data_IF_419356383588
#
_entry.id   IF_419356383588
#
_cell.length_a   1.000
_cell.length_b   1.000
_cell.length_c   1.000
_cell.angle_alpha   90.00
_cell.angle_beta   90.00
_cell.angle_gamma   90.00
#
_symmetry.space_group_name_H-M   'P 1'
#
loop_
_entity.id
_entity.type
_entity.pdbx_description
1 polymer ?
#
# COMPACT_ATOMS: atom_id res chain seq x y z
N UNK A 1 36.64 5.10 -39.99
CA UNK A 1 37.12 4.56 -38.35
C UNK A 1 36.04 5.25 -37.23
N UNK A 2 35.74 6.76 -37.25
CA UNK A 2 34.67 7.51 -36.40
C UNK A 2 33.40 7.10 -36.55
N UNK A 3 33.10 6.56 -37.74
CA UNK A 3 31.62 6.72 -37.37
C UNK A 3 31.19 4.81 -37.32
N UNK A 4 32.38 4.10 -36.78
CA UNK A 4 32.06 3.05 -36.19
C UNK A 4 31.54 3.49 -34.11
N UNK A 5 32.72 4.04 -34.02
CA UNK A 5 32.34 4.07 -32.68
C UNK A 5 31.31 5.01 -32.52
N UNK A 6 30.88 5.95 -33.36
CA UNK A 6 29.42 6.56 -32.93
C UNK A 6 28.23 5.97 -33.29
N UNK A 7 28.31 5.09 -34.52
CA UNK A 7 27.23 4.19 -35.01
C UNK A 7 26.76 3.07 -33.16
N UNK A 8 28.10 2.43 -32.23
CA UNK A 8 28.06 1.53 -31.52
C UNK A 8 27.48 2.21 -30.15
N UNK A 9 28.40 3.72 -29.82
CA UNK A 9 27.91 4.73 -28.78
C UNK A 9 25.99 5.20 -28.98
N UNK A 10 25.61 5.43 -30.18
CA UNK A 10 24.07 5.16 -30.57
C UNK A 10 23.53 4.13 -29.90
N UNK A 11 23.74 2.78 -30.77
CA UNK A 11 23.00 1.95 -29.98
C UNK A 11 22.89 1.31 -28.78
N UNK A 12 24.08 2.06 -27.87
CA UNK A 12 24.61 1.77 -26.39
C UNK A 12 22.78 2.77 -26.13
N UNK A 13 23.07 3.81 -26.39
CA UNK A 13 22.22 4.71 -26.06
C UNK A 13 20.74 4.55 -26.26
N UNK A 14 20.40 3.47 -27.47
CA UNK A 14 19.44 3.52 -27.53
C UNK A 14 18.95 1.59 -27.42
N UNK A 15 19.51 1.28 -27.00
CA UNK A 15 19.37 -0.11 -26.18
C UNK A 15 18.94 0.64 -24.39
N UNK A 16 20.12 1.44 -23.53
CA UNK A 16 19.61 1.87 -22.75
C UNK A 16 17.88 2.74 -22.36
N UNK A 17 17.70 3.49 -23.52
CA UNK A 17 16.27 3.75 -23.79
C UNK A 17 15.15 2.86 -23.78
N UNK A 18 15.32 1.91 -24.47
CA UNK A 18 14.64 0.61 -25.24
C UNK A 18 14.51 -0.09 -23.90
N UNK A 19 15.52 -0.56 -22.83
CA UNK A 19 14.85 -1.21 -21.69
C UNK A 19 14.38 -0.51 -20.45
N UNK A 20 14.69 1.01 -20.49
CA UNK A 20 14.26 2.13 -19.66
C UNK A 20 12.51 2.17 -19.39
N UNK A 21 12.30 1.68 -21.08
CA UNK A 21 11.05 2.17 -21.70
C UNK A 21 10.40 1.21 -20.95
N UNK A 22 10.85 -0.28 -21.25
CA UNK A 22 10.32 -1.56 -21.09
C UNK A 22 10.12 -1.70 -19.06
N UNK A 23 11.21 -1.24 -18.57
CA UNK A 23 11.57 -1.62 -17.27
C UNK A 23 10.58 -0.36 -16.47
N UNK A 24 9.70 0.99 -17.22
CA UNK A 24 9.10 1.56 -16.43
C UNK A 24 7.52 1.04 -17.00
N UNK A 25 7.17 0.11 -18.41
CA UNK A 25 6.32 -0.09 -18.90
C UNK A 25 5.61 -1.06 -17.95
N UNK A 26 6.59 -2.25 -17.32
CA UNK A 26 6.17 -2.97 -16.73
C UNK A 26 5.75 -3.23 -15.26
N UNK A 27 6.34 -1.56 -14.45
CA UNK A 27 6.22 -1.15 -13.31
C UNK A 27 5.32 -0.42 -13.83
N UNK A 28 4.78 0.15 -14.48
CA UNK A 28 3.50 1.44 -15.06
C UNK A 28 2.36 0.17 -14.85
N UNK A 29 2.52 -1.15 -15.34
CA UNK A 29 1.72 -1.76 -15.37
C UNK A 29 1.24 -2.66 -13.94
N UNK A 30 2.03 -2.82 -13.47
CA UNK A 30 2.21 -3.31 -11.94
C UNK A 30 1.31 -2.25 -11.13
N UNK A 31 1.95 -1.06 -11.14
CA UNK A 31 1.27 0.07 -10.27
C UNK A 31 0.06 0.26 -10.50
N UNK A 32 -0.66 0.30 -11.96
CA UNK A 32 -2.39 0.11 -12.36
C UNK A 32 -2.68 -0.90 -11.63
N UNK A 33 -2.35 -2.70 -11.93
CA UNK A 33 -2.93 -3.29 -11.05
C UNK A 33 -3.06 -3.27 -9.35
N UNK A 34 -1.74 -2.65 -8.92
CA UNK A 34 -2.04 -2.41 -7.66
C UNK A 34 -3.37 -1.40 -7.21
N UNK A 35 -3.27 -0.12 -8.35
CA UNK A 35 -4.19 0.77 -7.62
C UNK A 35 -5.74 0.26 -7.98
N UNK A 36 -5.99 -0.57 -9.15
CA UNK A 36 -7.09 -1.46 -9.49
C UNK A 36 -7.76 -2.56 -8.12
N UNK A 37 -7.12 -2.79 -7.71
CA UNK A 37 -6.20 -4.51 -6.75
C UNK A 37 -6.92 -3.02 -5.17
N UNK A 38 -6.34 -2.20 -5.06
CA UNK A 38 -6.79 -0.99 -4.06
C UNK A 38 -7.71 -0.47 -3.90
N UNK A 39 -8.33 -0.37 -5.11
CA UNK A 39 -10.02 0.24 -5.23
C UNK A 39 -11.13 -1.01 -4.71
N UNK A 40 -11.10 -2.00 -5.27
CA UNK A 40 -11.43 -2.88 -4.77
C UNK A 40 -11.57 -3.93 -3.47
N UNK A 41 -10.07 -3.12 -3.09
CA UNK A 41 -10.39 -3.71 -1.62
C UNK A 41 -11.10 -2.61 -0.55
N UNK A 42 -10.90 -1.30 -0.91
CA UNK A 42 -11.40 -0.22 -0.34
C UNK A 42 -13.07 -1.04 -0.31
N UNK A 43 -13.60 -1.36 -1.29
CA UNK A 43 -14.95 -1.43 -1.13
C UNK A 43 -15.14 -2.53 -0.63
N UNK A 44 -14.66 -3.77 -0.73
CA UNK A 44 -14.92 -4.84 0.27
C UNK A 44 -14.56 -4.57 1.45
N UNK A 45 -13.53 -3.28 2.17
CA UNK A 45 -13.14 -2.70 3.30
C UNK A 45 -14.44 -1.91 4.25
N UNK A 46 -15.25 -1.44 3.21
CA UNK A 46 -16.36 -0.35 3.33
C UNK A 46 -17.49 -1.35 3.62
N UNK A 47 -17.94 -2.52 2.77
CA UNK A 47 -19.41 -2.83 3.30
C UNK A 47 -18.80 -4.31 4.08
N UNK A 48 -17.77 -4.50 4.17
CA UNK A 48 -17.56 -5.39 5.14
C UNK A 48 -17.54 -4.83 6.88
N UNK A 49 -17.33 -3.50 7.17
CA UNK A 49 -17.34 -2.53 8.13
C UNK A 49 -19.20 -2.21 8.20
N UNK A 50 -19.90 -1.84 6.92
CA UNK A 50 -21.63 -1.44 7.30
C UNK A 50 -22.00 -3.13 7.37
N UNK A 51 -22.06 -4.14 6.99
CA UNK A 51 -22.21 -5.38 6.94
C UNK A 51 -21.60 -5.85 8.57
N UNK A 52 -20.81 -5.74 9.44
CA UNK A 52 -20.57 -6.13 10.72
C UNK A 52 -20.84 -5.21 11.86
N UNK A 53 -21.34 -3.71 11.41
CA UNK A 53 -22.32 -2.80 12.55
C UNK A 53 -23.65 -3.21 11.85
N UNK A 54 -24.59 -3.26 10.85
CA UNK A 54 -25.51 -4.16 10.74
C UNK A 54 -25.60 -5.48 11.44
N UNK A 55 -25.01 -6.38 11.40
CA UNK A 55 -25.17 -7.92 11.99
C UNK A 55 -25.13 -7.45 13.52
N UNK A 56 -24.15 -6.57 14.11
CA UNK A 56 -24.31 -6.16 15.42
C UNK A 56 -25.53 -5.63 15.76
N UNK A 57 -25.93 -4.64 15.06
CA UNK A 57 -27.73 -3.95 15.26
C UNK A 57 -28.29 -4.97 15.17
N UNK A 58 -28.45 -5.87 14.61
CA UNK A 58 -29.53 -7.31 14.98
C UNK A 58 -29.56 -7.62 16.35
N UNK A 59 -28.47 -7.98 16.23
CA UNK A 59 -28.11 -8.75 18.23
C UNK A 59 -28.65 -7.68 18.97
N UNK A 60 -28.08 -6.34 18.89
CA UNK A 60 -28.67 -5.26 19.85
C UNK A 60 -29.97 -4.76 19.58
N UNK A 61 -30.50 -5.14 18.81
CA UNK A 61 -32.33 -4.78 17.98
C UNK A 61 -32.27 -3.12 17.44
N UNK A 62 -31.15 -2.57 17.97
CA UNK A 62 -30.60 -1.55 17.34
C UNK A 62 -29.18 -1.26 17.02
N UNK A 63 -29.66 -0.51 15.27
CA UNK A 63 -28.52 -0.34 14.00
C UNK A 63 -27.52 1.09 14.98
N UNK A 64 -28.33 2.12 15.39
CA UNK A 64 -27.63 3.23 15.91
C UNK A 64 -26.30 2.94 17.07
N UNK A 65 -26.79 2.30 18.20
CA UNK A 65 -26.36 1.92 19.15
C UNK A 65 -24.89 0.61 18.40
N UNK A 66 -24.91 -0.39 17.63
CA UNK A 66 -24.15 -0.80 17.07
C UNK A 66 -23.13 -0.71 16.27
N UNK A 67 -23.76 0.78 15.21
CA UNK A 67 -22.60 1.94 14.81
C UNK A 67 -21.70 2.40 15.75
N UNK A 68 -22.34 2.69 17.11
CA UNK A 68 -21.60 3.47 17.72
C UNK A 68 -20.07 2.39 18.51
N UNK A 69 -20.66 1.24 19.22
CA UNK A 69 -20.54 0.83 19.37
C UNK A 69 -18.92 -0.21 18.47
N UNK A 70 -19.35 -0.44 17.35
CA UNK A 70 -18.13 -0.27 16.54
C UNK A 70 -17.15 0.44 15.98
N UNK A 71 -17.78 2.01 16.40
CA UNK A 71 -16.71 3.07 15.79
C UNK A 71 -15.81 3.41 17.39
N UNK A 72 -16.84 2.81 18.17
CA UNK A 72 -15.99 2.87 19.94
C UNK A 72 -14.87 2.02 19.55
N UNK A 73 -15.07 0.85 19.36
CA UNK A 73 -13.16 -0.18 19.39
C UNK A 73 -12.90 0.73 18.00
N UNK A 74 -12.92 1.44 17.01
CA UNK A 74 -11.75 1.95 15.92
C UNK A 74 -11.18 3.00 16.66
N UNK A 75 -11.81 3.87 17.47
CA UNK A 75 -11.33 4.83 18.30
C UNK A 75 -10.19 4.40 19.54
N UNK A 76 -10.49 2.92 19.82
CA UNK A 76 -9.88 2.36 20.89
C UNK A 76 -8.81 2.01 20.30
N UNK A 77 -8.71 1.39 19.22
CA UNK A 77 -7.64 1.28 18.46
C UNK A 77 -6.67 2.02 17.97
N UNK A 78 -7.06 2.96 17.39
CA UNK A 78 -6.14 4.29 17.71
C UNK A 78 -5.59 4.70 18.15
N UNK A 79 -6.58 4.98 19.80
CA UNK A 79 -5.44 5.36 21.37
C UNK A 79 -4.34 4.65 21.54
N UNK A 80 -4.41 3.04 20.71
CA UNK A 80 -3.77 2.27 21.47
C UNK A 80 -2.56 2.22 20.31
N UNK A 81 -2.74 2.79 19.40
CA UNK A 81 -1.82 3.11 18.16
C UNK A 81 -1.10 4.21 18.43
N UNK A 82 -1.76 5.19 19.05
CA UNK A 82 -0.83 6.15 19.35
C UNK A 82 -0.48 6.14 20.63
N UNK A 83 -0.39 5.40 21.27
CA UNK A 83 0.40 4.51 22.65
C UNK A 83 1.73 4.29 22.13
N UNK A 84 1.46 3.20 21.17
CA UNK A 84 2.37 2.15 20.24
C UNK A 84 3.00 2.90 19.58
N UNK A 85 3.14 4.37 19.30
CA UNK A 85 3.62 5.04 18.23
C UNK A 85 5.14 5.21 18.02
N UNK A 86 5.58 5.50 19.46
CA UNK A 86 7.56 5.24 19.63
C UNK A 86 8.01 4.07 19.76
N UNK A 87 7.33 2.82 20.31
CA UNK A 87 7.47 1.08 19.83
C UNK A 87 7.63 0.94 18.55
N UNK A 88 6.78 1.26 17.81
CA UNK A 88 6.59 0.91 16.53
C UNK A 88 7.67 1.88 15.16
N UNK A 89 7.50 3.13 15.85
CA UNK A 89 8.98 3.61 15.03
C UNK A 89 10.43 3.23 15.35
N UNK A 90 10.90 2.84 16.85
CA UNK A 90 11.85 2.23 17.47
C UNK A 90 11.79 0.52 16.18
N UNK A 91 10.86 0.31 16.66
CA UNK A 91 11.06 -1.18 15.82
C UNK A 91 10.93 -1.12 14.36
N UNK A 92 10.74 -0.43 13.77
CA UNK A 92 10.99 -0.11 12.27
C UNK A 92 12.57 0.24 11.95
N UNK A 93 13.04 1.05 12.94
CA UNK A 93 14.31 1.76 12.89
C UNK A 93 15.51 0.60 12.94
N UNK A 94 15.30 0.02 14.29
CA UNK A 94 15.71 -1.40 13.82
C UNK A 94 16.19 -2.25 13.04
N UNK A 95 14.79 -2.70 12.67
CA UNK A 95 14.91 -3.74 11.24
C UNK A 95 15.76 -2.74 10.29
N UNK A 96 15.13 -1.66 9.91
CA UNK A 96 16.21 -1.09 8.48
C UNK A 96 17.90 -0.87 9.08
N UNK A 97 17.96 -0.69 10.30
CA UNK A 97 19.88 -0.73 10.87
C UNK A 97 20.18 -2.13 10.59
N UNK A 98 19.29 -3.13 10.84
CA UNK A 98 20.06 -4.30 11.12
C UNK A 98 19.66 -4.97 9.32
N UNK A 99 19.08 -4.40 8.59
CA UNK A 99 18.95 -4.81 7.05
C UNK A 99 20.13 -4.29 6.28
N UNK A 100 20.67 -3.06 7.11
CA UNK A 100 21.99 -2.47 5.96
C UNK A 100 23.19 -3.05 6.94
N UNK A 101 22.96 -3.27 7.51
CA UNK A 101 24.09 -3.48 8.36
C UNK A 101 24.64 -5.56 8.31
N UNK A 102 24.13 -5.51 7.24
CA UNK A 102 23.93 -7.48 6.77
C UNK A 102 24.66 -7.38 5.37
#
# INVERSE_FOLDING_TARGET
>A
MINFFKNYAQKRLDLIKMEATEKMSIKAGNIAFLVILSIFFLFLFIFLNIGLAILLGYYIQNIAYAFLIVSGIYLFLIILLLLLKNSIKEGIANIIIKSINK
#
